data_IF_062533203397
#
_entry.id   IF_062533203397
#
_cell.length_a   1.000
_cell.length_b   1.000
_cell.length_c   1.000
_cell.angle_alpha   90.00
_cell.angle_beta   90.00
_cell.angle_gamma   90.00
#
_symmetry.space_group_name_H-M   'P 1'
#
loop_
_entity.id
_entity.type
_entity.pdbx_description
1 polymer ?
#
# COMPACT_ATOMS: atom_id res chain seq x y z
N UNK A 1 -10.92 -11.05 1.69
CA UNK A 1 -10.71 -10.35 1.30
C UNK A 1 -9.42 -9.51 2.72
N UNK A 2 -8.08 -9.49 2.21
CA UNK A 2 -6.80 -8.41 2.83
C UNK A 2 -6.27 -7.89 2.42
N UNK A 3 -7.27 -6.67 2.65
CA UNK A 3 -7.14 -5.00 2.70
C UNK A 3 -5.42 -4.45 3.12
N UNK A 4 -4.88 -3.96 2.49
CA UNK A 4 -3.64 -3.14 3.02
C UNK A 4 -3.97 -2.06 3.84
N UNK A 5 -4.09 -1.90 5.14
CA UNK A 5 -4.31 -0.69 5.69
C UNK A 5 -3.14 0.56 5.90
N UNK A 6 -3.23 1.51 5.56
CA UNK A 6 -2.40 2.40 5.65
C UNK A 6 -2.29 3.35 6.72
N UNK A 7 -1.72 3.86 7.44
CA UNK A 7 -1.63 5.39 8.36
C UNK A 7 -0.58 6.02 7.75
N UNK A 8 -0.64 7.32 8.74
CA UNK A 8 0.74 8.58 8.37
C UNK A 8 1.97 8.00 8.74
N UNK A 9 1.57 6.71 10.02
CA UNK A 9 2.79 6.42 10.14
C UNK A 9 3.50 4.79 9.43
N UNK A 10 3.28 4.48 8.61
CA UNK A 10 3.35 3.41 7.87
C UNK A 10 4.50 4.00 6.83
N UNK A 11 5.17 2.82 6.57
CA UNK A 11 6.91 3.36 6.19
C UNK A 11 6.41 2.76 4.75
N UNK A 12 6.27 3.70 4.13
CA UNK A 12 6.40 3.49 2.24
C UNK A 12 6.65 2.53 1.62
N UNK A 13 8.08 2.14 1.84
CA UNK A 13 8.75 0.94 1.50
C UNK A 13 8.16 0.00 2.10
N UNK A 14 7.51 -0.67 3.21
CA UNK A 14 6.99 -1.61 3.78
C UNK A 14 5.15 -1.71 2.93
N UNK A 15 4.85 -0.87 3.06
CA UNK A 15 3.50 -1.14 2.25
C UNK A 15 3.86 -1.13 0.81
N UNK A 16 4.63 -0.73 -0.12
CA UNK A 16 5.25 -1.37 -1.20
C UNK A 16 5.42 -2.73 -2.08
N UNK A 17 6.07 -3.17 -0.66
CA UNK A 17 6.14 -4.53 -0.72
C UNK A 17 5.30 -5.50 -0.56
N UNK A 18 4.26 -5.15 0.90
CA UNK A 18 2.61 -5.72 0.59
C UNK A 18 2.40 -5.48 -0.48
N UNK A 19 1.96 -4.52 -1.21
CA UNK A 19 0.81 -4.56 -2.73
C UNK A 19 1.49 -5.27 -3.84
N UNK A 20 3.11 -5.48 -3.69
CA UNK A 20 3.83 -6.08 -4.75
C UNK A 20 3.56 -7.91 -4.57
N UNK A 21 3.60 -8.00 -3.16
CA UNK A 21 3.02 -9.56 -3.22
C UNK A 21 1.90 -9.65 -3.39
N UNK A 22 0.88 -8.90 -2.71
CA UNK A 22 -0.53 -9.06 -2.82
C UNK A 22 -1.14 -9.54 -4.70
N UNK A 23 -0.59 -8.83 -5.25
CA UNK A 23 -0.85 -8.38 -6.94
C UNK A 23 -0.01 -9.71 -7.71
N UNK A 24 0.97 -9.99 -6.99
CA UNK A 24 1.79 -11.27 -7.98
C UNK A 24 0.90 -12.34 -6.87
N UNK A 25 0.24 -12.34 -5.59
CA UNK A 25 -0.78 -13.89 -5.48
C UNK A 25 -1.93 -13.52 -6.09
N UNK A 26 -2.49 -12.26 -6.09
CA UNK A 26 -3.93 -12.14 -5.81
C UNK A 26 -4.55 -11.31 -7.47
N UNK A 27 -3.47 -10.79 -7.94
CA UNK A 27 -3.46 -10.12 -9.34
C UNK A 27 -4.13 -8.43 -9.31
N UNK A 28 -4.59 -8.38 -8.50
CA UNK A 28 -5.41 -7.22 -7.52
C UNK A 28 -5.27 -6.90 -6.11
N UNK A 29 -4.23 -5.28 -5.45
CA UNK A 29 -4.40 -5.04 -4.14
C UNK A 29 -5.21 -4.08 -3.61
N UNK A 30 -5.96 -4.26 -2.61
CA UNK A 30 -6.34 -3.22 -1.93
C UNK A 30 -5.77 -2.37 -0.94
N UNK A 31 -6.07 -1.34 -1.22
CA UNK A 31 -5.63 -0.72 -0.27
C UNK A 31 -6.64 1.15 0.85
N UNK A 32 -6.67 0.54 2.12
CA UNK A 32 -7.17 1.47 2.37
C UNK A 32 -6.31 2.49 3.67
N UNK A 33 -6.77 4.18 2.96
CA UNK A 33 -5.88 4.93 3.97
C UNK A 33 -7.24 6.14 4.49
N UNK A 34 -7.09 6.57 5.55
CA UNK A 34 -8.10 7.46 5.77
C UNK A 34 -7.40 8.64 6.18
N UNK A 35 -7.60 9.61 5.59
CA UNK A 35 -6.50 10.87 6.30
C UNK A 35 -5.38 11.20 5.72
N UNK A 36 -4.98 12.57 5.31
CA UNK A 36 -4.09 13.54 3.99
C UNK A 36 -2.86 12.39 4.28
N UNK A 37 -2.34 12.36 5.45
CA UNK A 37 -1.11 11.39 5.88
C UNK A 37 -1.07 9.90 5.46
N UNK A 38 -1.77 9.49 5.53
CA UNK A 38 -1.89 8.00 5.04
C UNK A 38 -2.21 7.87 3.59
N UNK A 39 -2.81 8.84 2.92
CA UNK A 39 -3.07 9.14 1.97
C UNK A 39 -2.33 9.40 1.03
N UNK A 40 -1.22 9.97 1.33
CA UNK A 40 0.00 10.46 1.51
C UNK A 40 1.04 8.99 1.09
N UNK A 41 1.22 8.66 1.81
CA UNK A 41 1.96 7.51 2.37
C UNK A 41 1.33 6.18 1.54
N UNK A 42 -0.37 6.04 1.23
CA UNK A 42 -0.50 4.86 0.18
C UNK A 42 0.00 5.52 -1.48
N UNK A 43 -0.53 6.35 -1.68
CA UNK A 43 -0.17 7.10 -3.00
C UNK A 43 1.56 6.89 -3.79
N UNK A 44 2.37 7.29 -2.51
CA UNK A 44 3.96 7.02 -2.69
C UNK A 44 4.19 5.63 -2.40
N UNK A 45 3.49 4.74 -1.50
CA UNK A 45 3.66 3.54 -2.14
C UNK A 45 3.40 2.42 -3.30
N UNK A 46 2.05 3.03 -3.65
CA UNK A 46 1.92 3.14 -4.98
C UNK A 46 2.72 2.98 -5.79
N UNK A 47 3.53 4.24 -5.68
CA UNK A 47 3.94 4.73 -7.02
C UNK A 47 5.79 4.06 -7.21
N UNK A 48 6.13 3.84 -6.04
CA UNK A 48 6.73 2.83 -5.88
C UNK A 48 7.05 1.32 -5.87
N UNK A 49 5.95 0.48 -5.58
CA UNK A 49 5.46 -0.58 -5.72
C UNK A 49 6.13 -1.74 -7.19
N UNK A 50 7.04 -1.38 -6.72
CA UNK A 50 7.84 -2.39 -8.06
C UNK A 50 8.40 -3.50 -7.33
N UNK A 51 7.91 -4.83 -8.45
CA UNK A 51 7.58 -6.47 -8.19
C UNK A 51 6.77 -6.82 -8.92
#
# INVERSE_FOLDING_TARGET
MNIIKVSARSRTASVAGAIAGVIRESGRAEVQAIGAGAVNQAVKAIAIATG
#
